data_IF_703718348995
#
_entry.id   IF_703718348995
#
_cell.length_a   1.000
_cell.length_b   1.000
_cell.length_c   1.000
_cell.angle_alpha   90.00
_cell.angle_beta   90.00
_cell.angle_gamma   90.00
#
_symmetry.space_group_name_H-M   'P 1'
#
loop_
_entity.id
_entity.type
_entity.pdbx_description
1 polymer ?
#
# COMPACT_ATOMS: atom_id res chain seq x y z
N UNK A 1 -50.42 -9.16 -14.41
CA UNK A 1 -49.67 -10.29 -14.29
C UNK A 1 -48.32 -10.76 -14.74
N UNK A 2 -47.29 -10.32 -14.16
CA UNK A 2 -46.10 -10.79 -14.95
C UNK A 2 -45.58 -12.17 -13.89
N UNK A 3 -45.62 -13.42 -14.96
CA UNK A 3 -45.25 -14.04 -14.54
C UNK A 3 -43.19 -14.24 -14.30
N UNK A 4 -43.07 -13.95 -13.28
CA UNK A 4 -41.56 -14.01 -13.26
C UNK A 4 -40.79 -15.16 -13.87
N UNK A 5 -40.61 -15.85 -15.02
CA UNK A 5 -39.65 -16.12 -15.81
C UNK A 5 -38.50 -17.23 -14.57
N UNK A 6 -38.52 -17.81 -13.77
CA UNK A 6 -37.06 -18.11 -12.96
C UNK A 6 -36.57 -18.65 -14.16
N UNK A 7 -35.37 -18.77 -14.06
CA UNK A 7 -34.44 -19.36 -14.92
C UNK A 7 -34.00 -20.62 -14.59
N UNK A 8 -34.26 -21.46 -15.43
CA UNK A 8 -34.14 -22.61 -15.72
C UNK A 8 -32.92 -23.40 -14.18
N UNK A 9 -33.12 -24.62 -14.06
CA UNK A 9 -32.48 -24.98 -12.81
C UNK A 9 -30.58 -24.70 -13.24
N UNK A 10 -30.61 -25.22 -14.68
CA UNK A 10 -29.50 -25.45 -15.40
C UNK A 10 -28.57 -23.94 -15.48
N UNK A 11 -29.10 -22.87 -16.04
CA UNK A 11 -29.10 -21.63 -16.25
C UNK A 11 -28.18 -21.06 -14.82
N UNK A 12 -29.16 -21.25 -13.82
CA UNK A 12 -28.76 -20.51 -12.31
C UNK A 12 -27.63 -21.77 -11.81
N UNK A 13 -27.44 -22.69 -11.88
CA UNK A 13 -26.57 -24.23 -11.68
C UNK A 13 -24.86 -23.38 -12.11
N UNK A 14 -25.04 -22.76 -13.19
CA UNK A 14 -24.16 -22.13 -14.23
C UNK A 14 -23.39 -20.80 -13.37
N UNK A 15 -24.47 -19.94 -13.51
CA UNK A 15 -24.23 -18.57 -12.90
C UNK A 15 -23.81 -18.30 -11.11
N UNK A 16 -23.93 -19.51 -10.37
CA UNK A 16 -23.73 -19.75 -9.50
C UNK A 16 -22.14 -20.43 -9.66
N UNK A 17 -21.88 -21.18 -10.50
CA UNK A 17 -20.46 -21.72 -10.67
C UNK A 17 -19.96 -20.71 -11.06
N UNK A 18 -19.86 -19.68 -11.73
CA UNK A 18 -19.42 -18.03 -11.97
C UNK A 18 -18.85 -17.42 -11.78
N UNK A 19 -19.81 -17.14 -10.42
CA UNK A 19 -19.94 -16.18 -9.41
C UNK A 19 -19.09 -16.75 -8.36
N UNK A 20 -19.00 -17.69 -7.87
CA UNK A 20 -18.03 -18.34 -6.85
C UNK A 20 -16.38 -18.76 -7.55
N UNK A 21 -16.24 -18.66 -9.28
CA UNK A 21 -15.09 -18.76 -9.52
C UNK A 21 -14.56 -17.49 -9.35
N UNK A 22 -15.81 -15.80 -9.86
CA UNK A 22 -15.03 -14.96 -9.92
C UNK A 22 -14.59 -14.15 -8.06
N UNK A 23 -15.81 -14.67 -7.35
CA UNK A 23 -15.45 -14.49 -5.90
C UNK A 23 -14.24 -14.82 -5.28
N UNK A 24 -13.58 -16.21 -6.08
CA UNK A 24 -12.58 -17.17 -5.36
C UNK A 24 -11.41 -16.57 -6.32
N UNK A 25 -11.45 -16.12 -7.19
CA UNK A 25 -10.56 -15.04 -7.67
C UNK A 25 -10.39 -13.78 -7.35
N UNK A 26 -10.68 -12.99 -7.00
CA UNK A 26 -11.00 -11.53 -6.30
C UNK A 26 -10.52 -12.49 -5.08
N UNK A 27 -10.90 -13.06 -3.98
CA UNK A 27 -10.20 -13.11 -2.91
C UNK A 27 -8.43 -13.60 -2.69
N UNK A 28 -8.40 -14.68 -4.03
CA UNK A 28 -7.13 -15.25 -4.05
C UNK A 28 -6.11 -13.86 -4.41
N UNK A 29 -6.26 -12.26 -5.39
CA UNK A 29 -5.75 -11.61 -5.56
C UNK A 29 -5.34 -10.61 -4.88
N UNK A 30 -6.37 -10.02 -3.50
CA UNK A 30 -6.09 -9.63 -2.31
C UNK A 30 -5.49 -10.58 -1.32
N UNK A 31 -5.84 -11.74 -0.80
CA UNK A 31 -4.67 -12.40 -0.41
C UNK A 31 -2.98 -12.54 -0.72
N UNK A 32 -2.87 -12.33 -1.77
CA UNK A 32 -1.50 -12.38 -2.78
C UNK A 32 -0.86 -10.43 -2.66
N UNK A 33 -1.65 -9.58 -2.49
CA UNK A 33 -1.27 -8.35 -2.39
C UNK A 33 -1.17 -8.17 -0.63
N UNK A 34 -2.10 -9.09 0.42
CA UNK A 34 -1.50 -9.21 1.65
C UNK A 34 -0.03 -10.44 2.24
N UNK A 35 -0.10 -11.03 1.65
CA UNK A 35 1.09 -11.84 1.64
C UNK A 35 2.44 -11.79 1.02
N UNK A 36 2.31 -11.08 -0.30
CA UNK A 36 3.38 -10.52 -0.93
C UNK A 36 4.42 -9.78 0.33
N UNK A 37 5.19 -9.83 0.61
CA UNK A 37 6.46 -9.45 1.72
C UNK A 37 6.40 -7.85 0.72
N UNK A 38 6.00 -6.96 1.37
CA UNK A 38 6.67 -5.34 0.47
C UNK A 38 7.60 -5.47 0.78
N UNK A 39 9.00 -5.74 0.49
CA UNK A 39 10.47 -6.10 0.72
C UNK A 39 11.19 -4.18 1.09
N UNK A 40 10.37 -4.04 1.80
CA UNK A 40 11.39 -2.69 1.65
C UNK A 40 12.45 -3.90 2.95
N UNK A 41 13.79 -3.57 2.63
CA UNK A 41 14.79 -3.45 3.94
C UNK A 41 14.58 -2.69 4.76
N UNK A 42 14.34 -2.87 5.92
CA UNK A 42 14.22 -1.98 7.19
C UNK A 42 16.00 -1.93 7.21
N UNK A 43 16.31 -0.07 7.07
CA UNK A 43 17.99 0.28 7.06
C UNK A 43 18.56 -0.19 8.46
N UNK A 44 19.66 -0.23 8.87
CA UNK A 44 20.25 -0.05 9.78
C UNK A 44 20.50 1.52 10.08
N UNK A 45 20.11 2.02 11.82
CA UNK A 45 19.56 2.86 11.76
C UNK A 45 19.19 4.36 10.89
N UNK A 46 18.25 4.80 10.53
CA UNK A 46 17.56 5.83 9.77
C UNK A 46 18.59 6.94 10.11
N UNK A 47 18.42 7.98 9.40
CA UNK A 47 18.53 8.88 9.37
C UNK A 47 18.09 10.03 10.45
N UNK A 48 16.92 9.82 10.51
CA UNK A 48 16.10 10.23 11.59
C UNK A 48 16.29 9.77 13.33
N UNK A 49 17.11 8.54 13.20
CA UNK A 49 17.79 7.95 14.35
C UNK A 49 19.32 8.66 14.60
N UNK A 50 19.98 8.79 13.16
CA UNK A 50 21.24 9.47 13.54
C UNK A 50 21.30 10.95 14.00
N UNK A 51 22.10 11.07 15.45
CA UNK A 51 21.71 12.21 15.93
C UNK A 51 23.18 13.22 15.49
N UNK A 52 23.81 12.73 14.59
CA UNK A 52 25.09 13.25 13.60
C UNK A 52 24.21 14.09 12.31
N UNK A 53 22.99 13.51 11.75
CA UNK A 53 22.38 13.90 10.64
C UNK A 53 21.06 14.93 11.27
N UNK A 54 21.70 16.27 10.85
CA UNK A 54 20.73 17.59 10.83
C UNK A 54 19.33 17.67 10.21
N UNK A 55 19.70 16.78 8.44
CA UNK A 55 18.56 17.12 7.57
C UNK A 55 18.49 15.76 6.29
N UNK A 56 17.56 15.32 6.58
CA UNK A 56 17.24 14.06 5.70
C UNK A 56 16.41 14.27 5.04
N UNK A 57 15.93 13.13 3.68
CA UNK A 57 14.68 13.23 2.62
C UNK A 57 14.28 11.38 2.52
N UNK A 58 13.43 11.31 2.46
CA UNK A 58 12.77 10.07 2.08
C UNK A 58 12.27 9.98 0.68
N UNK A 59 13.05 11.05 -0.25
CA UNK A 59 12.62 11.49 -1.76
C UNK A 59 11.46 12.06 -1.84
N UNK A 60 10.65 12.24 -0.54
CA UNK A 60 9.58 13.14 -1.25
C UNK A 60 9.22 14.17 0.02
N UNK A 61 9.86 14.08 1.29
CA UNK A 61 9.84 15.42 1.96
C UNK A 61 11.20 15.72 2.26
N UNK A 62 11.77 16.35 2.53
CA UNK A 62 12.74 17.40 3.68
C UNK A 62 12.65 17.07 4.72
N UNK A 63 13.21 16.86 5.86
CA UNK A 63 12.97 17.21 7.17
C UNK A 63 14.09 17.34 7.93
N UNK A 64 14.35 18.82 8.50
CA UNK A 64 15.04 19.11 9.90
C UNK A 64 14.70 18.76 10.97
N UNK A 65 16.19 18.20 11.90
CA UNK A 65 16.20 18.23 13.14
C UNK A 65 15.97 19.72 14.26
N UNK A 66 14.78 19.33 14.57
CA UNK A 66 14.66 20.89 15.36
C UNK A 66 14.48 20.23 17.32
N UNK A 67 14.48 21.43 17.66
CA UNK A 67 14.55 21.71 19.01
C UNK A 67 13.66 20.68 20.03
N UNK A 68 12.46 20.46 19.55
CA UNK A 68 10.91 19.89 19.85
C UNK A 68 10.72 18.56 19.11
N UNK A 69 11.70 18.41 17.95
CA UNK A 69 11.17 17.08 16.71
C UNK A 69 11.75 17.75 15.96
N UNK A 70 11.18 16.73 14.87
CA UNK A 70 11.48 16.56 13.13
C UNK A 70 11.05 17.40 12.69
N UNK A 71 11.05 18.58 11.94
CA UNK A 71 10.24 19.30 11.02
C UNK A 71 10.30 19.10 9.56
N UNK A 72 9.59 18.80 8.79
CA UNK A 72 8.90 18.12 7.59
C UNK A 72 8.27 18.91 6.41
N UNK A 73 8.56 19.11 5.33
CA UNK A 73 8.07 19.64 4.40
C UNK A 73 6.59 18.77 4.31
N UNK A 74 5.90 19.71 3.36
CA UNK A 74 5.05 18.61 2.65
C UNK A 74 5.12 18.03 1.94
N UNK A 75 4.42 16.15 1.23
CA UNK A 75 4.72 15.84 0.55
C UNK A 75 4.00 15.83 -0.91
N UNK A 76 4.67 15.71 -2.04
CA UNK A 76 4.07 16.24 -3.78
C UNK A 76 2.72 14.85 -3.70
N UNK A 77 1.87 15.46 -4.51
CA UNK A 77 0.49 14.17 -4.74
C UNK A 77 0.91 13.17 -5.11
N UNK A 78 2.11 13.09 -6.20
CA UNK A 78 2.44 11.90 -7.11
C UNK A 78 3.93 11.12 -6.70
N UNK A 79 4.37 11.68 -5.40
CA UNK A 79 5.47 11.08 -4.47
C UNK A 79 5.13 9.69 -4.21
N UNK A 80 6.83 9.00 -4.62
CA UNK A 80 6.65 7.98 -4.30
C UNK A 80 7.61 7.60 -3.18
N UNK A 81 7.20 7.43 -1.85
CA UNK A 81 8.53 7.32 -1.11
C UNK A 81 9.72 6.27 -1.44
N UNK A 82 11.16 6.80 -1.22
CA UNK A 82 12.28 5.93 -1.49
C UNK A 82 12.40 5.72 0.14
N UNK A 83 13.97 5.56 0.21
CA UNK A 83 15.06 4.94 1.62
C UNK A 83 15.10 6.56 1.64
N UNK A 84 15.43 6.64 2.96
CA UNK A 84 15.53 7.72 3.91
C UNK A 84 17.66 7.80 3.56
N UNK A 85 17.68 8.98 3.20
CA UNK A 85 18.92 9.77 2.92
C UNK A 85 19.50 10.95 3.98
N UNK A 86 20.47 10.88 4.35
CA UNK A 86 21.24 12.01 5.30
C UNK A 86 21.54 13.28 4.41
N UNK A 87 21.19 14.02 4.08
CA UNK A 87 21.72 15.62 2.77
C UNK A 87 22.76 16.11 4.07
N UNK A 88 22.34 16.43 5.48
CA UNK A 88 23.29 17.14 6.01
C UNK A 88 23.57 16.60 7.29
N UNK A 89 24.71 16.89 8.23
CA UNK A 89 25.10 16.50 9.32
C UNK A 89 25.08 17.78 9.97
#
# INVERSE_FOLDING_TARGET
>A
MADILAPPAAERSHDRRVSLGVAALVLATVALAHLAPGGHPAPAVGPDRDPGCREWTDSCVVCVRGTEGANCSLPGIACVRGPQRCIRR
#
